data_IF_646459734977
#
_entry.id   IF_646459734977
#
_cell.length_a   1.000
_cell.length_b   1.000
_cell.length_c   1.000
_cell.angle_alpha   90.00
_cell.angle_beta   90.00
_cell.angle_gamma   90.00
#
_symmetry.space_group_name_H-M   'P 1'
#
loop_
_entity.id
_entity.type
_entity.pdbx_description
1 polymer ?
#
# COMPACT_ATOMS: atom_id res chain seq x y z
N UNK A 1 68.63 13.11 37.07
CA UNK A 1 67.24 12.75 38.05
C UNK A 1 66.53 12.85 36.31
N UNK A 2 65.69 11.54 36.71
CA UNK A 2 65.51 10.23 36.60
C UNK A 2 64.70 9.51 35.19
N UNK A 3 65.83 8.91 34.42
CA UNK A 3 65.89 6.81 34.76
C UNK A 3 64.24 6.64 35.19
N UNK A 4 63.63 5.62 34.13
CA UNK A 4 63.16 5.05 34.07
C UNK A 4 62.70 4.36 33.19
N UNK A 5 63.77 3.68 31.86
CA UNK A 5 63.87 2.19 31.65
C UNK A 5 62.70 1.02 31.71
N UNK A 6 62.32 0.95 30.21
CA UNK A 6 62.21 -0.69 29.29
C UNK A 6 60.51 -1.63 29.91
N UNK A 7 60.32 -1.84 28.97
CA UNK A 7 60.76 -3.27 28.00
C UNK A 7 59.77 -3.59 26.99
N UNK A 8 59.75 -3.80 26.16
CA UNK A 8 59.90 -5.07 25.54
C UNK A 8 58.89 -5.42 24.46
N UNK A 9 58.83 -5.54 23.08
CA UNK A 9 59.42 -7.44 22.24
C UNK A 9 58.43 -7.49 22.24
N UNK A 10 57.97 -7.93 20.94
CA UNK A 10 57.77 -8.97 20.11
C UNK A 10 56.90 -8.36 18.94
N UNK A 11 57.47 -8.35 17.36
CA UNK A 11 57.01 -9.39 16.41
C UNK A 11 57.40 -10.44 16.25
N UNK A 12 56.22 -11.61 16.00
CA UNK A 12 56.35 -12.24 14.48
C UNK A 12 55.12 -12.63 13.34
N UNK A 13 55.76 -12.51 12.45
CA UNK A 13 55.39 -13.36 11.34
C UNK A 13 53.90 -13.77 10.81
N UNK A 14 54.25 -13.26 9.70
CA UNK A 14 53.52 -14.24 8.22
C UNK A 14 52.64 -15.29 8.27
N UNK A 15 51.24 -14.84 7.72
CA UNK A 15 50.82 -16.19 6.92
C UNK A 15 50.43 -15.90 5.77
N UNK A 16 50.92 -16.13 4.47
CA UNK A 16 50.32 -16.01 3.26
C UNK A 16 49.92 -17.56 2.99
N UNK A 17 48.48 -17.74 2.52
CA UNK A 17 47.68 -18.64 1.57
C UNK A 17 46.83 -18.57 1.07
N UNK A 18 47.21 -17.61 -0.24
CA UNK A 18 47.12 -18.84 -1.39
C UNK A 18 45.63 -18.81 -1.96
N UNK A 19 44.71 -18.11 -2.60
CA UNK A 19 44.00 -18.72 -3.71
C UNK A 19 43.46 -19.77 -3.61
N UNK A 20 42.26 -20.16 -3.42
CA UNK A 20 41.55 -21.63 -4.44
C UNK A 20 39.68 -21.25 -4.71
N UNK A 21 40.02 -20.91 -5.81
CA UNK A 21 38.48 -21.01 -6.66
C UNK A 21 37.85 -21.80 -6.59
N UNK A 22 36.41 -22.27 -5.88
CA UNK A 22 35.65 -23.00 -6.03
C UNK A 22 34.39 -22.79 -7.14
N UNK A 23 34.60 -22.81 -8.04
CA UNK A 23 33.20 -22.85 -9.03
C UNK A 23 32.47 -23.96 -8.19
N UNK A 24 30.84 -23.28 -8.26
CA UNK A 24 29.69 -24.15 -8.11
C UNK A 24 28.64 -23.15 -7.65
N UNK A 25 27.67 -23.50 -9.26
CA UNK A 25 26.41 -23.41 -9.33
C UNK A 25 25.56 -21.74 -9.08
N UNK A 26 25.89 -21.04 -9.60
CA UNK A 26 24.69 -19.93 -10.41
C UNK A 26 23.27 -20.82 -10.17
N UNK A 27 22.29 -20.63 -9.42
CA UNK A 27 20.77 -20.80 -9.23
C UNK A 27 20.51 -19.44 -9.71
N UNK A 28 20.74 -19.40 -11.13
CA UNK A 28 19.77 -18.38 -12.09
C UNK A 28 18.27 -18.90 -12.05
N UNK A 29 17.74 -18.74 -10.78
CA UNK A 29 16.12 -18.63 -10.68
C UNK A 29 15.92 -17.58 -11.90
N UNK A 30 15.19 -18.37 -13.12
CA UNK A 30 14.68 -17.26 -14.32
C UNK A 30 13.97 -16.58 -13.64
N UNK A 31 14.12 -15.22 -13.40
CA UNK A 31 13.59 -13.52 -13.47
C UNK A 31 12.97 -13.59 -15.04
N UNK A 32 11.51 -14.74 -14.28
CA UNK A 32 10.44 -14.29 -15.29
C UNK A 32 10.23 -12.60 -15.58
N UNK A 33 10.92 -12.38 -16.27
CA UNK A 33 10.32 -10.94 -17.31
C UNK A 33 9.05 -11.38 -17.65
N UNK A 34 7.77 -11.13 -16.43
CA UNK A 34 6.41 -10.93 -17.17
C UNK A 34 6.68 -9.35 -17.84
N UNK A 35 6.08 -10.31 -18.81
CA UNK A 35 6.22 -9.10 -20.48
C UNK A 35 5.30 -7.47 -19.62
N UNK A 36 6.45 -6.44 -19.60
CA UNK A 36 5.04 -5.26 -19.48
C UNK A 36 4.20 -4.96 -20.71
N UNK A 37 3.01 -5.69 -21.13
CA UNK A 37 2.19 -5.35 -21.34
C UNK A 37 1.43 -4.17 -20.39
N UNK A 38 0.94 -2.97 -20.62
CA UNK A 38 0.55 -2.07 -19.69
C UNK A 38 -0.97 -2.30 -20.04
N UNK A 39 -1.65 -3.55 -19.63
CA UNK A 39 -2.86 -3.80 -19.27
C UNK A 39 -3.29 -3.06 -17.57
N UNK A 40 -3.96 -1.88 -18.01
CA UNK A 40 -4.54 -1.39 -17.06
C UNK A 40 -4.96 -2.10 -16.19
N UNK A 41 -4.88 -1.80 -14.89
CA UNK A 41 -5.15 -3.07 -13.53
C UNK A 41 -6.42 -2.49 -12.97
N UNK A 42 -7.55 -3.51 -12.78
CA UNK A 42 -9.04 -2.68 -12.29
C UNK A 42 -8.68 -2.33 -10.84
N UNK A 43 -9.73 -1.64 -10.30
CA UNK A 43 -10.18 -1.15 -9.06
C UNK A 43 -11.41 -1.71 -8.39
N UNK A 44 -10.77 -2.11 -7.35
CA UNK A 44 -12.16 -2.92 -6.43
C UNK A 44 -11.83 -1.81 -5.22
N UNK A 45 -12.94 -1.30 -4.69
CA UNK A 45 -13.45 -0.30 -3.65
C UNK A 45 -14.56 -1.08 -3.17
N UNK A 46 -13.78 -1.03 -1.90
CA UNK A 46 -14.73 -1.86 -0.43
C UNK A 46 -14.60 -0.77 0.41
N UNK A 47 -15.50 -1.10 1.31
CA UNK A 47 -15.64 -0.11 2.67
C UNK A 47 -14.67 0.06 3.75
N UNK A 48 -14.39 -1.79 4.04
CA UNK A 48 -13.68 -2.03 5.31
C UNK A 48 -11.57 -2.43 4.89
N UNK A 49 -11.14 -1.73 5.62
CA UNK A 49 -9.39 -2.82 5.46
C UNK A 49 -9.59 -3.69 5.31
N UNK A 50 -10.98 -4.61 6.34
CA UNK A 50 -10.35 -6.28 6.82
C UNK A 50 -11.20 -6.63 5.39
N UNK A 51 -12.05 -6.36 4.08
CA UNK A 51 -12.51 -7.17 3.06
C UNK A 51 -11.72 -6.57 2.18
N UNK A 52 -10.95 -5.48 2.47
CA UNK A 52 -9.51 -5.17 0.93
C UNK A 52 -8.60 -6.10 1.21
N UNK A 53 -8.50 -6.95 2.31
CA UNK A 53 -7.06 -8.06 2.57
C UNK A 53 -7.79 -8.92 2.34
N UNK A 54 -9.04 -9.48 2.28
CA UNK A 54 -9.21 -10.89 2.19
C UNK A 54 -9.14 -10.47 0.23
N UNK A 55 -10.43 -9.94 -0.03
CA UNK A 55 -10.31 -9.81 -1.80
C UNK A 55 -9.06 -9.68 -2.22
N UNK A 56 -7.81 -9.01 -1.74
CA UNK A 56 -6.87 -9.12 -2.57
C UNK A 56 -5.94 -10.48 -2.49
N UNK A 57 -6.25 -11.42 -1.43
CA UNK A 57 -5.31 -12.40 -1.52
C UNK A 57 -6.55 -13.31 -2.66
N UNK A 58 -7.89 -13.28 -2.95
CA UNK A 58 -8.79 -13.45 -3.65
C UNK A 58 -8.30 -13.37 -5.25
N UNK A 59 -8.63 -11.93 -5.52
CA UNK A 59 -8.16 -11.93 -6.80
C UNK A 59 -6.61 -11.90 -7.45
N UNK A 60 -5.85 -11.35 -6.57
CA UNK A 60 -4.23 -11.32 -7.36
C UNK A 60 -4.02 -10.28 -7.75
N UNK A 61 -2.79 -10.12 -8.39
CA UNK A 61 -2.24 -8.87 -9.17
C UNK A 61 -2.57 -8.12 -9.63
N UNK A 62 -3.78 -8.26 -10.51
CA UNK A 62 -4.34 -7.79 -12.05
C UNK A 62 -5.18 -6.89 -11.16
N UNK A 63 -5.80 -6.55 -10.12
CA UNK A 63 -6.81 -5.88 -9.16
C UNK A 63 -5.73 -5.23 -8.08
N UNK A 64 -6.41 -3.73 -8.23
CA UNK A 64 -5.69 -2.84 -6.97
C UNK A 64 -7.07 -3.25 -6.07
N UNK A 65 -6.92 -3.28 -5.05
CA UNK A 65 -7.74 -3.08 -3.89
C UNK A 65 -7.67 -1.85 -2.80
N UNK A 66 -8.86 -1.12 -2.52
CA UNK A 66 -8.85 0.35 -1.76
C UNK A 66 -9.24 0.17 -0.97
N UNK A 67 -9.48 0.43 0.08
CA UNK A 67 -10.74 0.71 1.39
C UNK A 67 -11.01 1.98 1.70
N UNK A 68 -12.62 2.40 1.93
CA UNK A 68 -13.24 3.97 2.26
C UNK A 68 -12.83 4.33 3.52
N UNK A 69 -13.17 2.88 4.34
CA UNK A 69 -12.75 2.97 5.82
C UNK A 69 -14.28 3.69 6.44
N UNK A 70 -15.48 3.03 5.83
CA UNK A 70 -16.77 3.20 5.76
C UNK A 70 -17.20 4.83 5.31
N UNK A 71 -18.48 5.72 5.11
CA UNK A 71 -18.65 7.05 4.63
C UNK A 71 -17.75 8.23 3.90
N UNK A 72 -17.40 8.42 2.97
CA UNK A 72 -16.41 9.44 2.87
C UNK A 72 -17.31 10.73 2.34
N UNK A 73 -18.45 11.09 2.82
CA UNK A 73 -19.70 11.85 3.14
C UNK A 73 -20.45 11.81 3.57
N UNK A 74 -20.68 12.90 4.33
CA UNK A 74 -21.49 12.78 5.40
C UNK A 74 -22.55 13.92 5.04
N UNK A 75 -23.51 14.38 5.93
CA UNK A 75 -24.38 15.44 6.37
C UNK A 75 -23.79 16.56 7.19
N UNK A 76 -23.69 18.00 6.80
CA UNK A 76 -23.39 19.05 7.52
C UNK A 76 -23.43 18.77 9.35
N UNK A 77 -22.28 18.81 10.17
CA UNK A 77 -22.47 18.51 11.07
C UNK A 77 -23.30 19.76 12.19
N UNK A 78 -23.47 20.69 11.60
CA UNK A 78 -23.52 22.31 12.51
C UNK A 78 -25.13 22.76 11.52
N UNK A 79 -25.56 22.24 10.51
CA UNK A 79 -26.58 22.82 10.03
C UNK A 79 -27.64 21.47 9.97
N UNK A 80 -29.36 21.59 9.55
CA UNK A 80 -30.18 20.41 9.07
C UNK A 80 -29.56 20.08 8.45
N UNK A 81 -28.77 19.93 7.31
CA UNK A 81 -28.23 19.05 6.24
C UNK A 81 -29.17 18.70 4.75
N UNK A 82 -30.49 18.77 5.37
CA UNK A 82 -31.52 18.57 4.41
C UNK A 82 -32.41 20.10 3.96
N UNK A 83 -33.11 20.06 2.73
CA UNK A 83 -33.97 21.41 2.49
C UNK A 83 -35.41 20.69 2.86
N UNK A 84 -36.39 20.67 3.99
CA UNK A 84 -37.52 20.28 3.91
C UNK A 84 -38.70 20.73 3.04
N UNK A 85 -38.42 22.16 2.53
CA UNK A 85 -39.87 22.68 1.72
C UNK A 85 -39.47 22.30 0.20
N UNK A 86 -38.18 21.96 0.31
CA UNK A 86 -38.27 21.75 -1.49
C UNK A 86 -37.54 19.82 -1.94
N UNK A 87 -38.59 19.22 -1.27
CA UNK A 87 -38.35 17.65 -1.07
C UNK A 87 -37.33 16.94 -0.20
N UNK A 88 -36.88 17.43 0.55
CA UNK A 88 -36.00 16.58 1.64
C UNK A 88 -34.43 16.38 0.81
N UNK A 89 -34.26 17.12 0.34
CA UNK A 89 -32.86 17.18 -0.84
C UNK A 89 -31.81 17.44 0.42
N UNK A 90 -30.75 16.15 0.41
CA UNK A 90 -29.74 15.93 1.77
C UNK A 90 -28.52 16.69 0.58
N UNK A 91 -27.80 17.97 1.79
CA UNK A 91 -26.43 18.07 1.45
C UNK A 91 -25.33 17.29 1.81
N UNK A 92 -24.37 16.81 1.01
CA UNK A 92 -23.81 16.22 1.34
C UNK A 92 -22.37 16.99 1.45
N UNK A 93 -21.89 16.91 2.23
CA UNK A 93 -20.03 17.20 3.02
C UNK A 93 -18.97 16.65 2.66
N UNK A 94 -17.38 16.56 2.46
CA UNK A 94 -16.89 15.51 2.85
C UNK A 94 -16.40 15.62 3.82
N UNK A 95 -16.45 14.14 4.77
CA UNK A 95 -15.84 14.11 6.27
C UNK A 95 -14.57 14.30 6.16
N UNK A 96 -13.93 15.28 7.88
CA UNK A 96 -12.78 16.03 7.33
C UNK A 96 -12.04 14.63 8.26
N UNK A 97 -11.00 14.62 7.24
CA UNK A 97 -10.18 13.57 7.78
C UNK A 97 -9.71 12.44 6.54
N UNK A 98 -11.08 12.34 6.00
CA UNK A 98 -11.13 11.85 4.81
C UNK A 98 -10.11 12.17 3.39
N UNK A 99 -10.07 13.39 3.51
CA UNK A 99 -9.53 13.71 1.79
C UNK A 99 -8.20 13.07 1.63
N UNK A 100 -7.88 12.31 2.64
CA UNK A 100 -6.05 11.58 1.63
C UNK A 100 -6.58 10.46 0.91
N UNK A 101 -7.71 9.60 1.21
CA UNK A 101 -8.57 8.59 1.30
C UNK A 101 -9.05 8.95 0.08
N UNK A 102 -9.83 10.43 -0.56
CA UNK A 102 -11.02 10.53 -1.78
C UNK A 102 -9.67 11.00 -2.59
N UNK A 103 -8.58 11.54 -2.15
CA UNK A 103 -7.81 12.22 -3.35
C UNK A 103 -6.57 10.57 -3.78
N UNK A 104 -6.67 9.32 -2.99
CA UNK A 104 -5.64 8.56 -3.49
C UNK A 104 -7.03 7.47 -4.10
N UNK A 105 -8.36 7.41 -3.95
CA UNK A 105 -9.01 7.18 -4.64
C UNK A 105 -9.56 7.19 -6.47
N UNK A 106 -9.56 8.46 -6.23
CA UNK A 106 -9.74 9.23 -7.29
C UNK A 106 -8.43 9.07 -8.44
N UNK A 107 -7.37 9.07 -7.60
CA UNK A 107 -6.28 8.75 -8.26
C UNK A 107 -5.87 6.91 -9.08
N UNK A 108 -6.19 6.44 -8.38
CA UNK A 108 -6.42 5.02 -8.60
C UNK A 108 -7.39 4.81 -9.60
N UNK A 109 -8.82 5.11 -9.72
CA UNK A 109 -9.83 5.18 -10.35
C UNK A 109 -8.93 5.74 -11.63
N UNK A 110 -8.29 7.28 -12.08
CA UNK A 110 -8.04 7.55 -13.21
C UNK A 110 -7.09 6.67 -13.81
N UNK A 111 -6.14 5.88 -13.10
CA UNK A 111 -5.51 4.47 -13.69
C UNK A 111 -6.17 3.51 -14.17
N UNK A 112 -7.01 3.29 -13.29
CA UNK A 112 -7.59 1.82 -13.36
C UNK A 112 -8.32 1.93 -14.99
N UNK A 113 -8.66 0.51 -15.73
CA UNK A 113 -9.21 0.07 -16.72
C UNK A 113 -10.84 0.21 -16.25
N UNK A 114 -11.05 -0.80 -15.06
CA UNK A 114 -12.60 -0.94 -14.62
C UNK A 114 -12.55 -0.66 -12.75
N UNK A 115 -13.68 -0.29 -12.92
CA UNK A 115 -13.84 0.46 -11.40
C UNK A 115 -15.03 -0.43 -10.70
N UNK A 116 -14.84 -1.79 -9.97
CA UNK A 116 -16.01 -2.12 -9.69
C UNK A 116 -15.81 -1.60 -7.41
N UNK A 117 -17.38 -1.89 -7.51
CA UNK A 117 -18.32 -1.33 -6.33
C UNK A 117 -18.00 -2.62 -5.16
N UNK A 118 -17.60 -3.36 -3.81
CA UNK A 118 -17.95 -4.34 -3.45
C UNK A 118 -17.83 -3.94 -2.42
N UNK A 119 -19.19 -3.04 -1.89
CA UNK A 119 -19.74 -3.10 -0.69
C UNK A 119 -20.22 -4.30 -0.60
N UNK A 120 -21.28 -3.73 0.63
CA UNK A 120 -21.80 -5.22 1.21
C UNK A 120 -23.47 -5.13 0.24
N UNK A 121 -24.03 -6.00 0.04
CA UNK A 121 -25.23 -5.99 -0.06
C UNK A 121 -26.68 -5.85 0.71
N UNK A 122 -26.59 -4.33 1.65
CA UNK A 122 -27.22 -4.15 2.02
C UNK A 122 -27.79 -2.42 1.88
N UNK A 123 -28.62 -1.76 2.84
CA UNK A 123 -28.68 -0.47 2.67
C UNK A 123 -27.68 0.50 2.71
N UNK A 124 -26.33 0.22 3.81
CA UNK A 124 -25.24 1.00 4.07
C UNK A 124 -24.06 1.16 2.77
N UNK A 125 -24.38 -0.46 2.48
CA UNK A 125 -23.43 -0.19 1.25
C UNK A 125 -23.51 -0.21 0.00
N UNK A 126 -25.16 0.30 -0.22
CA UNK A 126 -25.42 1.12 -1.45
C UNK A 126 -25.87 2.40 -0.98
N UNK A 127 -25.34 3.06 -0.04
CA UNK A 127 -25.03 3.83 0.79
C UNK A 127 -23.69 4.92 0.08
N UNK A 128 -22.77 3.75 0.41
CA UNK A 128 -21.40 4.45 0.51
C UNK A 128 -20.58 4.21 -1.10
#
# INVERSE_FOLDING_TARGET
MALEKKSRVASPKKTIVTQKKKTSVTKKTIAIKEDASSSKKNLVIVESPAKAKTINKILGSNFVVKATVGHIKDLPKNKLGFDAENGFIPEYVTIDGKEKIIKDLQESAKKASTIYLASDPDREGEAI
#
